data_IF_081131409150
#
_entry.id   IF_081131409150
#
_cell.length_a   1.000
_cell.length_b   1.000
_cell.length_c   1.000
_cell.angle_alpha   90.00
_cell.angle_beta   90.00
_cell.angle_gamma   90.00
#
_symmetry.space_group_name_H-M   'P 1'
#
loop_
_entity.id
_entity.type
_entity.pdbx_description
1 polymer ?
#
# COMPACT_ATOMS: atom_id res chain seq x y z
N UNK A 1 -2.01 4.67 6.30
CA UNK A 1 -1.38 3.14 4.90
C UNK A 1 0.10 3.07 5.40
N UNK A 2 0.77 1.62 5.65
CA UNK A 2 1.24 1.02 6.29
C UNK A 2 2.24 0.81 5.30
N UNK A 3 3.75 1.04 5.86
CA UNK A 3 5.36 0.85 4.80
C UNK A 3 6.32 0.45 5.40
N UNK A 4 7.02 -0.36 4.99
CA UNK A 4 7.90 -0.45 5.55
C UNK A 4 9.33 0.43 5.65
N UNK A 5 10.35 0.38 6.47
CA UNK A 5 11.48 1.62 6.95
C UNK A 5 11.77 1.55 5.51
N UNK A 6 12.28 0.41 4.92
CA UNK A 6 13.25 0.17 3.78
C UNK A 6 12.75 0.98 2.72
N UNK A 7 11.07 1.00 2.19
CA UNK A 7 10.77 1.35 1.16
C UNK A 7 10.30 3.03 1.35
N UNK A 8 9.95 3.10 3.32
CA UNK A 8 9.58 4.46 3.10
C UNK A 8 11.09 5.75 3.10
N UNK A 9 12.23 4.68 3.13
CA UNK A 9 13.51 5.51 2.54
C UNK A 9 13.77 5.60 1.64
N UNK A 10 13.66 4.85 0.61
CA UNK A 10 14.08 4.52 -1.02
C UNK A 10 13.26 5.68 -1.52
N UNK A 11 11.51 5.80 -0.98
CA UNK A 11 10.52 7.03 -1.77
C UNK A 11 11.40 8.38 -0.77
N UNK A 12 12.03 7.98 0.11
CA UNK A 12 12.06 9.81 0.57
C UNK A 12 10.82 10.36 1.64
N UNK A 13 9.80 8.92 2.08
CA UNK A 13 8.47 9.73 3.20
C UNK A 13 9.18 9.38 4.24
N UNK A 14 8.87 10.57 5.28
CA UNK A 14 9.00 10.46 6.77
C UNK A 14 7.35 9.57 7.14
N UNK A 15 7.59 9.08 8.20
CA UNK A 15 6.37 8.99 9.08
C UNK A 15 5.08 9.82 9.29
N UNK A 16 3.67 10.00 9.01
CA UNK A 16 2.83 10.47 8.62
C UNK A 16 2.74 11.53 7.52
N UNK A 17 3.82 11.51 6.78
CA UNK A 17 4.19 11.69 5.01
C UNK A 17 2.74 11.18 4.14
N UNK A 18 2.70 12.32 3.08
CA UNK A 18 1.21 11.54 2.19
C UNK A 18 1.71 11.06 1.39
N UNK A 19 1.33 9.87 1.05
CA UNK A 19 1.23 8.78 -0.14
C UNK A 19 -0.07 8.79 -1.07
N UNK A 20 0.65 8.74 -2.00
CA UNK A 20 -0.35 9.22 -3.58
C UNK A 20 -0.13 7.11 -4.27
N UNK A 21 -1.23 6.93 -4.39
CA UNK A 21 -0.99 5.29 -4.53
C UNK A 21 -2.11 5.18 -5.75
N UNK A 22 -1.49 5.05 -6.85
CA UNK A 22 -2.11 4.87 -8.88
C UNK A 22 -2.37 3.91 -8.70
N UNK A 23 -3.48 3.57 -9.84
CA UNK A 23 -3.56 2.13 -10.31
C UNK A 23 -4.52 2.87 -11.82
N UNK A 24 -4.88 1.44 -12.66
CA UNK A 24 -5.54 2.09 -13.44
C UNK A 24 -7.27 2.59 -13.27
N UNK A 25 -7.81 2.47 -12.16
CA UNK A 25 -9.06 2.64 -11.66
C UNK A 25 -8.82 3.66 -10.59
N UNK A 26 -7.74 4.61 -10.50
CA UNK A 26 -7.92 6.09 -10.21
C UNK A 26 -6.44 6.29 -8.95
N UNK A 27 -6.72 7.06 -8.59
CA UNK A 27 -5.73 7.60 -7.34
C UNK A 27 -6.06 7.90 -5.71
N UNK A 28 -5.74 7.29 -4.89
CA UNK A 28 -5.95 7.70 -3.47
C UNK A 28 -4.72 7.96 -2.33
N UNK A 29 -4.70 9.54 -2.19
CA UNK A 29 -3.76 9.91 -1.43
C UNK A 29 -3.99 9.56 0.22
N UNK A 30 -3.55 9.00 1.06
CA UNK A 30 -2.88 8.47 2.16
C UNK A 30 -2.00 9.02 3.18
N UNK A 31 -1.91 9.09 4.57
CA UNK A 31 -0.37 9.87 5.33
C UNK A 31 -0.38 8.02 5.53
N UNK A 32 0.97 7.75 5.32
CA UNK A 32 1.92 6.35 5.70
C UNK A 32 2.31 6.37 7.23
N UNK A 33 2.56 5.09 7.52
CA UNK A 33 2.73 5.17 9.14
C UNK A 33 3.75 4.04 8.58
N UNK A 34 5.22 4.16 9.10
CA UNK A 34 6.41 3.72 9.26
C UNK A 34 6.20 2.27 10.13
N UNK A 35 6.30 0.92 9.40
CA UNK A 35 5.90 -0.08 10.62
C UNK A 35 7.08 -1.44 9.94
N UNK A 36 7.97 -1.42 11.50
CA UNK A 36 8.99 -2.07 11.56
C UNK A 36 8.16 -4.34 11.30
N UNK A 37 9.18 -4.83 10.11
CA UNK A 37 8.38 -5.89 10.23
C UNK A 37 7.89 -6.29 8.92
N UNK A 38 7.35 -5.18 8.35
CA UNK A 38 6.73 -5.23 6.88
C UNK A 38 7.38 -5.62 6.07
N UNK A 39 7.30 -6.55 5.35
CA UNK A 39 8.07 -6.89 3.78
C UNK A 39 8.21 -5.82 3.27
N UNK A 40 9.53 -5.42 2.33
CA UNK A 40 9.77 -4.54 1.25
C UNK A 40 8.94 -4.77 -0.11
N UNK A 41 8.42 -3.93 -0.38
CA UNK A 41 7.38 -3.98 -1.91
C UNK A 41 5.86 -4.14 -1.02
N UNK A 42 5.77 -4.52 -0.06
CA UNK A 42 4.51 -4.49 0.98
C UNK A 42 3.67 -2.75 1.22
N UNK A 43 2.70 -3.03 1.01
CA UNK A 43 1.78 -2.23 1.60
C UNK A 43 0.59 -2.66 2.15
N UNK A 44 0.48 -2.12 3.82
CA UNK A 44 -0.71 -2.91 4.62
C UNK A 44 -1.63 -1.60 4.85
N UNK A 45 -3.12 -2.32 4.00
CA UNK A 45 -4.19 -1.21 4.66
C UNK A 45 -4.95 -1.57 5.46
N UNK A 46 -5.56 -1.07 6.82
CA UNK A 46 -6.14 -1.22 8.07
C UNK A 46 -7.07 -0.89 7.60
N UNK A 47 -8.34 -1.22 7.23
CA UNK A 47 -9.27 -0.62 6.67
C UNK A 47 -10.44 -0.51 8.26
N UNK A 48 -10.00 0.63 9.16
CA UNK A 48 -10.34 0.84 10.24
C UNK A 48 -12.30 1.65 10.13
N UNK A 49 -11.88 2.43 8.93
CA UNK A 49 -13.03 3.70 9.18
C UNK A 49 -13.79 4.16 7.69
N UNK A 50 -12.80 3.80 6.83
CA UNK A 50 -13.08 4.33 4.98
C UNK A 50 -13.40 2.95 4.37
N UNK A 51 -14.38 2.11 4.36
CA UNK A 51 -14.61 0.91 3.31
C UNK A 51 -14.95 1.40 2.40
N UNK A 52 -15.73 2.71 1.39
CA UNK A 52 -16.73 3.60 0.26
C UNK A 52 -15.20 4.01 -0.61
N UNK A 53 -13.81 4.72 0.17
CA UNK A 53 -13.53 5.12 -0.68
C UNK A 53 -12.22 4.27 -1.19
N UNK A 54 -12.13 2.90 -0.58
CA UNK A 54 -10.78 2.22 -1.34
C UNK A 54 -11.44 0.79 -2.45
N UNK A 55 -13.02 0.77 -1.60
CA UNK A 55 -13.59 0.10 -2.97
C UNK A 55 -14.16 0.73 -4.32
N UNK A 56 -14.07 1.96 -4.42
CA UNK A 56 -13.81 2.74 -5.69
C UNK A 56 -12.69 2.30 -6.31
N UNK A 57 -11.74 1.39 -6.28
CA UNK A 57 -10.70 1.54 -6.54
C UNK A 57 -10.35 -0.20 -7.66
N UNK A 58 -11.49 -0.77 -6.98
CA UNK A 58 -12.01 -1.70 -7.63
C UNK A 58 -13.37 -2.62 -7.47
N UNK A 59 -13.61 -3.24 -8.73
CA UNK A 59 -14.88 -3.36 -9.49
C UNK A 59 -15.57 -5.22 -8.39
N UNK A 60 -14.49 -5.40 -8.10
CA UNK A 60 -14.44 -6.60 -7.55
C UNK A 60 -13.64 -7.27 -6.46
N UNK A 61 -13.67 -7.95 -5.55
CA UNK A 61 -12.72 -8.71 -4.83
C UNK A 61 -11.71 -9.89 -5.76
N UNK A 62 -10.72 -9.40 -6.55
CA UNK A 62 -9.80 -9.77 -7.14
C UNK A 62 -8.53 -10.19 -6.08
N UNK A 63 -9.27 -11.30 -6.19
CA UNK A 63 -7.74 -12.43 -5.28
C UNK A 63 -6.97 -12.67 -6.20
N UNK A 64 -5.38 -12.12 -6.35
CA UNK A 64 -4.53 -12.02 -7.05
C UNK A 64 -3.73 -11.53 -7.55
N UNK A 65 -2.84 -10.62 -6.63
CA UNK A 65 -1.68 -9.90 -6.99
C UNK A 65 -0.93 -11.52 -7.05
N UNK A 66 -0.25 -11.90 -8.65
CA UNK A 66 0.51 -12.41 -8.69
C UNK A 66 2.12 -12.54 -8.31
N UNK A 67 2.51 -13.08 -7.14
CA UNK A 67 4.03 -13.14 -7.13
C UNK A 67 4.76 -13.86 -7.74
N UNK A 68 5.18 -13.94 -8.38
CA UNK A 68 6.20 -15.09 -8.68
C UNK A 68 7.67 -15.04 -8.11
N UNK A 69 8.50 -15.97 -7.01
CA UNK A 69 9.58 -16.31 -6.85
C UNK A 69 10.34 -17.16 -7.36
N UNK A 70 11.24 -17.41 -8.22
CA UNK A 70 12.18 -18.37 -8.80
C UNK A 70 12.90 -18.83 -7.97
N UNK A 71 13.14 -20.18 -7.35
CA UNK A 71 14.56 -20.72 -6.59
C UNK A 71 14.62 -21.50 -7.41
N UNK A 72 16.33 -21.47 -7.69
CA UNK A 72 16.39 -22.76 -8.72
C UNK A 72 18.18 -22.23 -8.93
#
# INVERSE_FOLDING_TARGET
LFISPEDAAALGVSDGGQLIIESDHGTVQQPATIKEGLGRGVLEFRMARSRKDILKLTDGYGKHIAVTVKKG
#
